data_IF_563499527882
#
_entry.id   IF_563499527882
#
_cell.length_a   1.000
_cell.length_b   1.000
_cell.length_c   1.000
_cell.angle_alpha   90.00
_cell.angle_beta   90.00
_cell.angle_gamma   90.00
#
_symmetry.space_group_name_H-M   'P 1'
#
loop_
_entity.id
_entity.type
_entity.pdbx_description
1 polymer ?
#
# COMPACT_ATOMS: atom_id res chain seq x y z
N UNK A 1 28.55 -26.62 39.71
CA UNK A 1 28.78 -25.39 38.79
C UNK A 1 28.94 -24.84 37.23
N UNK A 2 28.98 -25.95 36.26
CA UNK A 2 29.27 -25.83 35.02
C UNK A 2 28.28 -25.97 33.98
N UNK A 3 26.49 -25.93 34.78
CA UNK A 3 25.57 -26.27 33.76
C UNK A 3 24.73 -24.76 33.48
N UNK A 4 25.18 -24.09 34.85
CA UNK A 4 24.53 -22.64 34.97
C UNK A 4 25.29 -21.69 33.85
N UNK A 5 26.58 -21.72 33.30
CA UNK A 5 27.37 -21.14 32.47
C UNK A 5 27.29 -21.82 30.86
N UNK A 6 26.97 -22.41 30.76
CA UNK A 6 26.41 -23.46 29.34
C UNK A 6 24.98 -22.28 29.08
N UNK A 7 24.23 -21.97 30.20
CA UNK A 7 22.96 -21.31 29.80
C UNK A 7 23.26 -19.80 29.03
N UNK A 8 24.21 -19.20 30.26
CA UNK A 8 24.56 -17.96 29.81
C UNK A 8 25.08 -18.02 28.26
N UNK A 9 25.79 -18.84 27.91
CA UNK A 9 26.52 -18.80 26.78
C UNK A 9 25.76 -18.84 25.52
N UNK A 10 24.30 -19.72 25.86
CA UNK A 10 23.53 -19.86 24.90
C UNK A 10 22.48 -18.79 24.60
N UNK A 11 22.39 -18.14 25.84
CA UNK A 11 21.04 -16.60 25.98
C UNK A 11 21.27 -15.72 25.06
N UNK A 12 22.23 -15.06 24.39
CA UNK A 12 22.28 -14.27 23.61
C UNK A 12 21.72 -15.21 22.20
N UNK A 13 22.16 -16.04 22.03
CA UNK A 13 21.57 -16.72 20.81
C UNK A 13 19.96 -17.04 20.35
N UNK A 14 19.51 -17.10 21.56
CA UNK A 14 18.34 -17.60 21.24
C UNK A 14 17.66 -16.08 21.33
N UNK A 15 17.90 -14.71 22.27
CA UNK A 15 17.74 -13.86 22.14
C UNK A 15 17.43 -13.05 20.63
N UNK A 16 19.11 -13.38 19.50
CA UNK A 16 18.73 -13.34 18.05
C UNK A 16 17.44 -14.00 17.70
N UNK A 17 17.46 -14.94 17.47
CA UNK A 17 16.59 -15.63 16.77
C UNK A 17 14.98 -15.35 17.18
N UNK A 18 15.02 -14.84 18.36
CA UNK A 18 13.30 -14.11 18.90
C UNK A 18 13.44 -12.92 18.20
N UNK A 19 14.89 -12.28 18.04
CA UNK A 19 14.40 -10.92 17.48
C UNK A 19 14.29 -10.94 15.91
N UNK A 20 14.53 -12.44 15.21
CA UNK A 20 14.31 -12.27 14.18
C UNK A 20 12.98 -12.88 13.64
N UNK A 21 12.20 -13.75 14.31
CA UNK A 21 11.20 -14.33 14.48
C UNK A 21 9.77 -12.69 15.08
N UNK A 22 10.32 -12.12 15.77
CA UNK A 22 9.51 -10.61 16.00
C UNK A 22 9.57 -9.96 14.94
N UNK A 23 10.66 -9.90 13.92
CA UNK A 23 11.15 -8.40 13.58
C UNK A 23 10.05 -9.39 12.03
N UNK A 24 9.78 -10.54 11.83
CA UNK A 24 9.24 -11.33 10.54
C UNK A 24 8.15 -11.33 10.70
N UNK A 25 7.20 -11.05 12.18
CA UNK A 25 5.89 -11.08 11.87
C UNK A 25 5.46 -9.30 11.64
N UNK A 26 5.99 -8.29 11.95
CA UNK A 26 5.65 -7.10 12.08
C UNK A 26 5.90 -6.46 10.67
N UNK A 27 6.91 -6.92 10.09
CA UNK A 27 6.70 -6.97 8.66
C UNK A 27 5.50 -7.41 7.62
N UNK A 28 4.56 -8.43 8.00
CA UNK A 28 3.89 -9.14 7.10
C UNK A 28 2.55 -7.97 7.55
N UNK A 29 2.24 -7.25 9.26
CA UNK A 29 1.33 -7.05 9.59
C UNK A 29 1.69 -4.94 8.83
N UNK A 30 2.17 -4.54 8.32
CA UNK A 30 2.22 -3.46 7.65
C UNK A 30 1.96 -3.30 6.06
N UNK A 31 1.01 -4.62 6.03
CA UNK A 31 0.27 -4.38 4.82
C UNK A 31 -0.88 -3.41 5.00
N UNK A 32 -0.23 -1.84 3.97
CA UNK A 32 -1.10 -1.60 3.03
C UNK A 32 -2.77 -1.12 2.83
N UNK A 33 -3.12 -0.97 4.06
CA UNK A 33 -4.36 -0.15 4.24
C UNK A 33 -4.13 1.24 4.03
N UNK A 34 -3.61 1.63 2.66
CA UNK A 34 -3.63 2.91 2.17
C UNK A 34 -5.64 2.94 1.93
N UNK A 35 -5.96 4.33 2.10
CA UNK A 35 -7.25 4.75 2.12
C UNK A 35 -7.30 4.90 0.11
N UNK A 36 -8.39 4.32 -0.06
CA UNK A 36 -8.97 4.57 -1.58
C UNK A 36 -10.40 5.79 -1.73
N UNK A 37 -10.83 5.97 -0.55
CA UNK A 37 -11.77 7.20 -0.54
C UNK A 37 -11.12 8.49 -0.24
N UNK A 38 -11.06 9.49 -0.58
CA UNK A 38 -10.68 10.96 -0.73
C UNK A 38 -11.56 11.63 0.58
N UNK A 39 -12.72 11.08 0.93
CA UNK A 39 -13.57 11.34 1.65
C UNK A 39 -13.43 10.87 3.05
N UNK A 40 -12.80 9.71 3.12
CA UNK A 40 -12.57 9.26 4.66
C UNK A 40 -11.13 9.33 5.07
N UNK A 41 -10.17 9.49 4.32
CA UNK A 41 -8.96 10.30 4.63
C UNK A 41 -7.62 10.86 3.22
N UNK A 42 -6.66 11.31 3.08
CA UNK A 42 -5.51 11.53 2.46
C UNK A 42 -5.25 10.15 1.60
N UNK A 43 -5.11 10.41 0.06
CA UNK A 43 -4.23 9.59 -0.73
C UNK A 43 -3.10 9.80 -0.49
N UNK A 44 -2.09 8.58 -0.55
CA UNK A 44 -1.00 7.98 -0.47
C UNK A 44 -0.84 8.20 -2.05
N UNK A 45 0.76 8.43 -2.68
CA UNK A 45 1.20 8.35 -3.53
C UNK A 45 0.94 6.86 -4.17
N UNK A 46 0.76 5.96 -3.54
CA UNK A 46 0.42 4.45 -3.71
C UNK A 46 -0.79 4.23 -4.83
N UNK A 47 -2.03 5.03 -3.49
CA UNK A 47 -3.31 5.30 -3.68
C UNK A 47 -3.82 5.64 -4.75
N UNK A 48 -2.81 6.90 -5.50
CA UNK A 48 -3.43 6.79 -6.71
C UNK A 48 -3.70 6.11 -7.89
N UNK A 49 -2.78 5.22 -8.14
CA UNK A 49 -2.39 3.92 -8.93
C UNK A 49 -2.93 2.61 -8.48
N UNK A 50 -3.08 2.08 -7.18
CA UNK A 50 -2.64 1.05 -6.80
C UNK A 50 -4.39 0.96 -6.36
N UNK A 51 -5.58 1.62 -6.01
CA UNK A 51 -6.98 1.63 -5.70
C UNK A 51 -7.15 1.18 -7.13
N UNK A 52 -7.97 0.03 -6.69
CA UNK A 52 -9.14 -0.51 -7.82
C UNK A 52 -10.07 0.74 -8.19
N UNK A 53 -9.73 0.95 -9.40
CA UNK A 53 -10.44 2.29 -10.22
C UNK A 53 -11.77 1.92 -10.69
N UNK A 54 -12.82 0.47 -10.33
CA UNK A 54 -14.35 0.45 -10.21
C UNK A 54 -14.57 0.17 -9.01
N UNK A 55 -14.04 0.94 -7.61
CA UNK A 55 -14.62 0.91 -6.52
C UNK A 55 -15.41 2.59 -6.26
N UNK A 56 -16.81 1.66 -6.93
CA UNK A 56 -17.52 3.12 -7.13
C UNK A 56 -18.08 4.24 -5.64
N UNK A 57 -16.87 4.88 -5.91
CA UNK A 57 -16.72 5.98 -4.46
C UNK A 57 -17.31 7.31 -5.20
N UNK A 58 -18.84 7.76 -4.66
CA UNK A 58 -19.14 8.99 -5.42
C UNK A 58 -19.55 8.49 -6.84
N UNK A 59 -20.04 9.96 -7.45
CA UNK A 59 -20.49 9.94 -8.98
C UNK A 59 -19.36 9.63 -9.59
N UNK A 60 -19.85 9.04 -10.98
CA UNK A 60 -18.82 8.70 -11.74
C UNK A 60 -18.87 9.61 -12.73
N UNK A 61 -17.56 10.07 -13.36
CA UNK A 61 -17.70 11.24 -14.12
C UNK A 61 -16.65 11.34 -15.50
N UNK A 62 -16.96 11.12 -16.97
CA UNK A 62 -16.27 10.57 -18.18
C UNK A 62 -15.20 12.08 -18.07
N UNK A 63 -15.43 12.81 -17.39
CA UNK A 63 -14.29 14.16 -17.47
C UNK A 63 -13.28 13.96 -16.63
N UNK A 64 -13.00 12.45 -16.18
CA UNK A 64 -11.89 11.98 -14.93
C UNK A 64 -11.30 10.81 -15.75
N UNK A 65 -10.05 10.90 -15.16
CA UNK A 65 -9.36 9.22 -15.76
C UNK A 65 -9.02 8.94 -14.82
N UNK A 66 -8.38 7.63 -14.74
CA UNK A 66 -8.02 6.32 -13.93
C UNK A 66 -6.88 5.67 -14.65
N UNK A 67 -6.02 5.15 -13.62
CA UNK A 67 -4.77 4.47 -14.05
C UNK A 67 -5.40 2.75 -13.90
N UNK A 68 -5.30 2.47 -14.92
CA UNK A 68 -5.55 0.88 -15.25
C UNK A 68 -4.36 0.38 -14.75
N UNK A 69 -4.00 -0.93 -13.49
CA UNK A 69 -2.52 -0.99 -13.67
C UNK A 69 -2.11 -2.47 -14.19
N UNK A 70 -3.65 -2.90 -14.98
CA UNK A 70 -3.39 -4.47 -15.68
C UNK A 70 -2.93 -4.07 -16.99
N UNK A 71 -3.21 -2.86 -17.99
CA UNK A 71 -3.05 -2.38 -19.32
C UNK A 71 -1.78 -2.05 -19.16
N UNK A 72 -1.29 -1.25 -17.69
CA UNK A 72 -0.46 -0.01 -17.76
C UNK A 72 -0.77 0.95 -18.52
N UNK A 73 -2.12 1.77 -18.38
CA UNK A 73 -2.50 2.99 -18.78
C UNK A 73 -3.40 3.84 -18.44
N UNK A 74 -3.31 5.10 -18.34
CA UNK A 74 -4.57 6.12 -18.03
C UNK A 74 -5.77 5.61 -18.92
N UNK A 75 -7.06 5.59 -18.56
CA UNK A 75 -7.98 5.56 -19.19
C UNK A 75 -8.95 6.35 -18.96
N UNK A 76 -10.00 6.86 -19.39
CA UNK A 76 -11.09 7.54 -19.24
C UNK A 76 -12.30 7.28 -18.59
N UNK A 77 -12.16 8.44 -17.94
CA UNK A 77 -13.91 7.65 -16.82
C UNK A 77 -12.83 7.90 -15.26
N UNK A 78 -14.01 7.67 -14.15
CA UNK A 78 -13.56 7.39 -13.08
C UNK A 78 -14.60 8.25 -11.66
N UNK A 79 -14.35 7.72 -10.65
CA UNK A 79 -15.40 7.64 -9.59
C UNK A 79 -14.66 9.02 -8.70
N UNK A 80 -15.61 9.80 -8.56
CA UNK A 80 -15.17 11.42 -7.65
C UNK A 80 -14.48 11.31 -6.52
N UNK A 81 -14.74 10.35 -5.50
CA UNK A 81 -14.52 9.94 -4.12
C UNK A 81 -12.98 8.87 -4.63
N UNK A 82 -13.02 8.33 -5.24
CA UNK A 82 -11.73 7.10 -5.54
C UNK A 82 -10.46 8.31 -5.85
N UNK A 83 -9.85 7.16 -4.77
CA UNK A 83 -7.89 8.08 -5.05
C UNK A 83 -7.50 7.81 -6.15
N UNK A 84 -7.67 6.56 -7.20
CA UNK A 84 -7.25 6.38 -8.46
C UNK A 84 -8.14 7.13 -9.23
N UNK A 85 -8.26 8.49 -9.34
CA UNK A 85 -9.82 9.06 -9.73
C UNK A 85 -8.12 11.11 -10.20
N UNK A 86 -8.63 11.10 -11.47
CA UNK A 86 -7.69 12.35 -11.87
C UNK A 86 -8.21 13.23 -12.88
N UNK A 87 -7.92 14.21 -12.38
CA UNK A 87 -8.20 15.68 -12.83
C UNK A 87 -8.02 15.51 -14.30
N UNK A 88 -7.07 14.69 -15.16
CA UNK A 88 -6.39 15.30 -16.38
C UNK A 88 -5.98 13.86 -16.65
N UNK A 89 -5.68 13.58 -18.33
CA UNK A 89 -4.78 12.24 -19.24
C UNK A 89 -3.66 12.43 -18.35
N UNK A 90 -2.34 13.85 -18.40
CA UNK A 90 -1.67 14.38 -17.97
C UNK A 90 -1.16 14.22 -16.44
N UNK A 91 -2.17 14.15 -15.55
CA UNK A 91 -2.20 14.07 -14.01
C UNK A 91 -2.10 12.89 -14.18
N UNK A 92 -3.03 11.76 -14.52
CA UNK A 92 -2.77 10.35 -14.13
C UNK A 92 -1.50 9.76 -14.70
N UNK A 93 -1.29 10.00 -15.91
CA UNK A 93 0.22 9.84 -16.65
C UNK A 93 1.55 10.07 -16.03
N UNK A 94 1.59 11.03 -15.26
CA UNK A 94 2.52 11.52 -14.58
C UNK A 94 2.64 10.60 -12.76
N UNK A 95 1.61 10.74 -12.58
CA UNK A 95 1.38 10.30 -11.21
C UNK A 95 1.76 8.30 -11.23
N UNK A 96 1.46 8.03 -12.49
CA UNK A 96 1.35 6.26 -12.56
C UNK A 96 1.92 5.45 -13.64
N UNK A 97 1.96 5.90 -14.77
CA UNK A 97 2.89 5.38 -15.90
C UNK A 97 4.64 6.23 -15.99
N UNK A 98 5.44 4.86 -15.99
CA UNK A 98 6.70 5.08 -15.74
C UNK A 98 6.75 4.36 -16.72
#
# INVERSE_FOLDING_TARGET
MASTLKLFMLLPVILLLLQEAYGTIDVEARGDNFNCNKREGPCSQRSLCECDPNLQLGRHSDQLWHYNLRTNRCERGGYRDNCNSHTSSGACVMACER
#
